data_IF_200669108419
#
_entry.id   IF_200669108419
#
_cell.length_a   1.000
_cell.length_b   1.000
_cell.length_c   1.000
_cell.angle_alpha   90.00
_cell.angle_beta   90.00
_cell.angle_gamma   90.00
#
_symmetry.space_group_name_H-M   'P 1'
#
loop_
_entity.id
_entity.type
_entity.pdbx_description
1 polymer ?
#
# COMPACT_ATOMS: atom_id res chain seq x y z
N UNK A 1 4.88 -48.09 -5.71
CA UNK A 1 5.39 -46.84 -5.49
C UNK A 1 4.33 -45.95 -6.57
N UNK A 2 3.38 -45.16 -5.43
CA UNK A 2 2.70 -43.86 -5.38
C UNK A 2 3.89 -42.73 -5.02
N UNK A 3 4.51 -42.10 -6.39
CA UNK A 3 5.24 -41.13 -5.37
C UNK A 3 4.58 -40.02 -5.61
N UNK A 4 4.40 -39.30 -4.33
CA UNK A 4 3.62 -38.17 -4.16
C UNK A 4 3.97 -36.53 -5.15
N UNK A 5 3.75 -36.37 -6.46
CA UNK A 5 4.01 -35.48 -6.98
C UNK A 5 4.36 -33.98 -6.34
N UNK A 6 4.61 -33.94 -5.86
CA UNK A 6 5.12 -32.58 -4.90
C UNK A 6 4.16 -31.69 -5.91
N UNK A 7 3.28 -30.34 -5.34
CA UNK A 7 2.82 -28.94 -6.25
C UNK A 7 3.41 -28.12 -5.74
N UNK A 8 4.40 -27.65 -6.72
CA UNK A 8 5.11 -26.01 -5.80
C UNK A 8 4.46 -25.07 -6.39
N UNK A 9 4.18 -24.00 -5.76
CA UNK A 9 3.75 -22.77 -6.21
C UNK A 9 4.55 -22.29 -5.81
N UNK A 10 5.23 -20.94 -6.45
CA UNK A 10 5.84 -19.96 -6.31
C UNK A 10 5.16 -18.21 -6.16
N UNK A 11 5.21 -17.56 -5.18
CA UNK A 11 4.25 -16.52 -5.28
C UNK A 11 5.74 -15.58 -5.33
N UNK A 12 5.28 -14.40 -6.28
CA UNK A 12 6.58 -13.44 -6.76
C UNK A 12 5.79 -11.97 -6.35
N UNK A 13 5.84 -10.50 -5.79
CA UNK A 13 5.82 -9.82 -4.84
C UNK A 13 6.11 -8.68 -6.13
N UNK A 14 5.50 -7.53 -6.40
CA UNK A 14 6.01 -6.70 -6.92
C UNK A 14 6.96 -6.52 -8.68
N UNK A 15 6.82 -5.45 -9.09
CA UNK A 15 8.08 -6.02 -10.66
C UNK A 15 9.25 -6.14 -10.30
N UNK A 16 9.90 -6.06 -9.13
CA UNK A 16 11.16 -6.79 -8.69
C UNK A 16 11.71 -7.79 -8.68
N UNK A 17 10.43 -9.03 -8.36
CA UNK A 17 10.81 -10.24 -8.77
C UNK A 17 10.00 -10.85 -10.33
N UNK A 18 9.69 -9.86 -10.58
CA UNK A 18 9.14 -10.43 -12.34
C UNK A 18 10.23 -11.39 -13.06
N UNK A 19 11.91 -10.80 -13.15
CA UNK A 19 12.23 -11.17 -13.58
C UNK A 19 12.39 -13.11 -13.25
N UNK A 20 12.46 -12.82 -11.89
CA UNK A 20 12.39 -14.32 -11.41
C UNK A 20 11.79 -15.28 -11.03
N UNK A 21 9.75 -14.84 -11.86
CA UNK A 21 8.60 -15.65 -12.37
C UNK A 21 8.84 -15.90 -13.64
N UNK A 22 9.67 -14.82 -14.36
CA UNK A 22 9.80 -15.13 -16.09
C UNK A 22 10.89 -16.25 -16.10
N UNK A 23 11.77 -16.18 -15.35
CA UNK A 23 13.09 -17.40 -15.71
C UNK A 23 12.32 -18.69 -14.81
N UNK A 24 11.74 -18.68 -14.33
CA UNK A 24 10.98 -19.84 -13.47
C UNK A 24 9.96 -20.91 -14.49
N UNK A 25 9.61 -19.59 -14.86
CA UNK A 25 8.11 -20.23 -16.06
C UNK A 25 9.05 -20.69 -17.19
N UNK A 26 10.17 -20.34 -17.74
CA UNK A 26 10.96 -21.04 -18.84
C UNK A 26 11.85 -22.08 -18.53
N UNK A 27 12.01 -21.78 -17.05
CA UNK A 27 13.18 -22.78 -16.69
C UNK A 27 12.21 -24.41 -15.79
N UNK A 28 11.37 -24.13 -15.37
CA UNK A 28 10.60 -24.90 -14.37
C UNK A 28 9.18 -24.86 -14.67
N UNK A 29 8.59 -25.24 -15.79
CA UNK A 29 7.11 -24.98 -16.81
C UNK A 29 6.37 -25.78 -15.72
N UNK A 30 6.50 -26.61 -14.88
CA UNK A 30 5.56 -27.51 -13.72
C UNK A 30 5.61 -26.73 -12.48
N UNK A 31 6.44 -25.43 -12.28
CA UNK A 31 5.89 -24.40 -10.67
C UNK A 31 4.91 -23.60 -11.07
N UNK A 32 3.94 -23.67 -10.53
CA UNK A 32 3.00 -22.60 -10.74
C UNK A 32 3.47 -21.37 -10.49
N UNK A 33 2.74 -20.25 -11.01
CA UNK A 33 3.32 -19.07 -10.33
C UNK A 33 2.28 -17.91 -10.52
N UNK A 34 2.84 -17.28 -8.67
CA UNK A 34 1.21 -16.41 -8.60
C UNK A 34 2.13 -15.25 -8.34
N UNK A 35 1.22 -13.66 -8.97
CA UNK A 35 2.60 -12.54 -9.25
C UNK A 35 1.37 -11.71 -8.76
N UNK A 36 1.98 -11.02 -7.32
CA UNK A 36 0.59 -9.81 -6.88
C UNK A 36 1.71 -8.42 -6.79
N UNK A 37 0.87 -7.90 -7.57
CA UNK A 37 0.85 -6.39 -7.45
C UNK A 37 0.67 -5.52 -6.39
N UNK A 38 0.92 -4.72 -5.29
CA UNK A 38 0.39 -4.45 -4.66
C UNK A 38 0.33 -2.57 -4.61
N UNK A 39 0.66 -2.28 -5.60
CA UNK A 39 0.26 -0.87 -6.29
C UNK A 39 1.28 -1.05 -7.86
N UNK A 40 0.38 -0.54 -8.50
CA UNK A 40 0.76 -0.43 -10.16
C UNK A 40 2.62 0.57 -10.03
N UNK A 41 3.62 0.22 -11.00
CA UNK A 41 4.28 1.07 -11.21
C UNK A 41 3.96 2.62 -11.80
N UNK A 42 2.87 2.53 -12.64
CA UNK A 42 2.70 3.70 -13.14
C UNK A 42 1.48 4.83 -12.04
N UNK A 43 0.95 3.77 -11.28
CA UNK A 43 -0.04 4.43 -10.54
C UNK A 43 0.98 5.51 -9.14
N UNK A 44 2.08 4.34 -8.84
CA UNK A 44 2.97 4.94 -7.87
C UNK A 44 3.56 6.34 -8.16
N UNK A 45 3.87 6.26 -10.16
CA UNK A 45 4.42 7.73 -10.73
C UNK A 45 3.46 8.95 -10.52
N UNK A 46 2.21 8.23 -10.92
CA UNK A 46 1.48 9.23 -11.07
C UNK A 46 1.01 10.18 -9.99
N UNK A 47 0.20 9.05 -8.82
CA UNK A 47 0.23 9.67 -7.30
C UNK A 47 1.43 10.58 -6.93
N UNK A 48 2.49 10.12 -6.85
CA UNK A 48 3.84 10.26 -6.26
C UNK A 48 4.42 11.91 -6.64
N UNK A 49 3.68 12.05 -8.19
CA UNK A 49 4.21 13.24 -8.99
C UNK A 49 2.74 14.34 -8.66
N UNK A 50 1.64 14.16 -8.06
CA UNK A 50 0.88 15.01 -7.52
C UNK A 50 -0.29 15.44 -8.59
N UNK A 51 -0.16 14.32 -9.68
CA UNK A 51 -1.33 14.02 -11.02
C UNK A 51 -2.42 13.24 -10.10
N UNK A 52 -3.94 13.85 -10.39
CA UNK A 52 -5.10 12.96 -10.64
C UNK A 52 -4.93 11.30 -11.20
N UNK A 53 -4.33 10.33 -9.93
CA UNK A 53 -4.76 8.96 -10.17
C UNK A 53 -5.54 8.51 -10.69
N UNK A 54 -6.77 8.60 -10.23
CA UNK A 54 -8.53 7.95 -10.47
C UNK A 54 -9.26 8.62 -11.10
N UNK A 55 -9.33 10.10 -11.19
CA UNK A 55 -10.41 10.73 -12.32
C UNK A 55 -10.26 10.89 -13.34
N UNK A 56 -8.41 10.98 -13.59
CA UNK A 56 -7.82 10.82 -14.69
C UNK A 56 -7.50 9.71 -15.54
N UNK A 57 -7.43 8.68 -14.58
CA UNK A 57 -6.86 7.49 -15.19
C UNK A 57 -6.83 7.03 -17.02
N UNK A 58 -8.30 7.03 -17.18
CA UNK A 58 -8.60 6.31 -18.54
C UNK A 58 -8.25 7.45 -19.91
N UNK A 59 -7.41 8.39 -19.42
CA UNK A 59 -6.87 9.35 -20.40
C UNK A 59 -5.30 9.63 -19.98
N UNK A 60 -4.49 8.55 -19.06
CA UNK A 60 -3.26 8.09 -19.25
C UNK A 60 -2.86 7.40 -20.65
N UNK A 61 -1.94 7.29 -20.96
CA UNK A 61 -1.41 6.26 -22.29
C UNK A 61 -0.23 5.75 -21.24
N UNK A 62 -0.36 4.51 -20.97
CA UNK A 62 0.72 3.80 -19.98
C UNK A 62 2.01 3.74 -20.57
N UNK A 63 2.10 3.72 -21.96
CA UNK A 63 3.70 3.48 -22.39
C UNK A 63 3.99 4.96 -22.34
N UNK A 64 3.40 5.86 -22.59
CA UNK A 64 3.61 8.09 -22.75
C UNK A 64 4.00 8.21 -21.25
N UNK A 65 3.48 7.56 -20.56
CA UNK A 65 3.58 7.71 -18.59
C UNK A 65 5.19 7.30 -18.37
N UNK A 66 5.03 5.86 -18.66
CA UNK A 66 6.68 5.64 -18.18
C UNK A 66 7.44 5.90 -19.53
N UNK A 67 7.35 6.22 -20.40
CA UNK A 67 8.56 7.07 -20.88
C UNK A 67 8.91 8.74 -19.81
N UNK A 68 7.95 9.23 -19.55
CA UNK A 68 7.90 10.21 -18.70
C UNK A 68 8.21 10.37 -17.74
N UNK A 69 8.46 9.10 -16.95
CA UNK A 69 8.64 9.21 -15.25
C UNK A 69 9.95 8.25 -15.68
N UNK A 70 10.37 7.61 -16.95
CA UNK A 70 11.78 7.18 -17.28
C UNK A 70 11.45 5.81 -16.30
N UNK A 71 10.32 4.43 -16.15
CA UNK A 71 10.48 3.64 -15.47
C UNK A 71 9.69 2.46 -16.58
N UNK A 72 10.10 2.64 -18.30
CA UNK A 72 9.39 1.96 -19.02
C UNK A 72 10.35 0.15 -18.46
N UNK A 73 10.87 0.00 -18.47
CA UNK A 73 11.58 -1.21 -17.53
C UNK A 73 11.08 -1.85 -16.55
N UNK A 74 10.90 -0.49 -15.78
CA UNK A 74 9.89 -1.31 -14.49
C UNK A 74 8.46 -1.64 -14.85
N UNK A 75 7.90 -1.07 -15.96
CA UNK A 75 6.80 -1.48 -16.19
C UNK A 75 6.24 -2.87 -17.00
N UNK A 76 7.27 -2.35 -17.86
CA UNK A 76 7.02 -3.51 -19.09
C UNK A 76 7.54 -4.93 -18.28
N UNK A 77 8.15 -4.82 -17.28
CA UNK A 77 8.88 -5.82 -16.48
C UNK A 77 7.47 -6.52 -15.36
N UNK A 78 7.01 -5.46 -15.14
CA UNK A 78 5.24 -5.76 -14.41
C UNK A 78 4.49 -6.48 -15.53
N UNK A 79 4.49 -5.75 -16.43
CA UNK A 79 3.65 -6.26 -17.66
C UNK A 79 3.60 -7.38 -18.02
N UNK A 80 4.87 -7.77 -17.81
CA UNK A 80 5.09 -9.17 -18.23
C UNK A 80 4.97 -10.36 -17.37
N UNK A 81 5.28 -10.32 -16.15
CA UNK A 81 5.23 -10.96 -15.27
C UNK A 81 3.40 -10.98 -15.13
N UNK A 82 2.89 -10.02 -14.98
CA UNK A 82 1.42 -9.85 -14.67
C UNK A 82 -0.08 -11.26 -15.75
N UNK A 83 0.95 -11.18 -16.72
CA UNK A 83 0.73 -11.87 -18.83
C UNK A 83 1.61 -13.05 -18.30
N UNK A 84 2.23 -13.35 -18.03
CA UNK A 84 3.11 -14.62 -17.55
C UNK A 84 2.77 -15.69 -16.26
N UNK A 85 2.19 -14.82 -15.37
CA UNK A 85 1.66 -15.40 -14.58
C UNK A 85 0.37 -16.93 -14.45
N UNK A 86 0.95 -17.61 -13.83
CA UNK A 86 -0.47 -18.93 -14.00
C UNK A 86 -2.11 -17.65 -13.13
N UNK A 87 -1.45 -17.12 -12.25
CA UNK A 87 -2.97 -16.28 -11.33
C UNK A 87 -2.00 -14.92 -10.58
N UNK A 88 -2.48 -13.72 -11.68
CA UNK A 88 -2.32 -12.69 -11.57
C UNK A 88 -3.04 -12.14 -10.09
N UNK A 89 -2.85 -11.69 -8.92
CA UNK A 89 -3.17 -11.43 -8.22
C UNK A 89 -3.49 -9.50 -7.75
N UNK A 90 -3.78 -9.11 -6.81
CA UNK A 90 -3.83 -7.33 -6.57
C UNK A 90 -4.56 -7.63 -5.03
N UNK A 91 -3.95 -6.36 -4.10
CA UNK A 91 -4.41 -6.15 -3.08
C UNK A 91 -5.71 -5.50 -2.74
N UNK A 92 -6.34 -4.90 -3.71
CA UNK A 92 -7.62 -4.52 -3.74
C UNK A 92 -8.40 -4.20 -4.93
N UNK A 93 -9.48 -3.93 -4.66
CA UNK A 93 -10.64 -3.60 -5.49
C UNK A 93 -9.64 -2.08 -6.70
N UNK A 94 -9.53 -0.82 -6.14
CA UNK A 94 -8.76 -0.14 -6.71
C UNK A 94 -7.51 -0.26 -7.44
N UNK A 95 -7.05 -1.13 -6.80
CA UNK A 95 -5.52 -1.65 -7.40
C UNK A 95 -5.69 -2.38 -8.45
N UNK A 96 -6.85 -3.45 -8.75
CA UNK A 96 -7.26 -4.21 -9.72
C UNK A 96 -7.70 -3.34 -10.84
N UNK A 97 -8.64 -2.00 -10.39
CA UNK A 97 -8.73 -0.88 -11.93
C UNK A 97 -7.36 -0.58 -12.39
N UNK A 98 -6.10 0.03 -11.64
CA UNK A 98 -4.74 0.15 -12.37
C UNK A 98 -4.20 -0.87 -13.18
N UNK A 99 -4.34 -2.17 -12.59
CA UNK A 99 -4.31 -3.06 -13.01
C UNK A 99 -4.45 -3.58 -14.49
N UNK A 100 -5.96 -3.33 -14.62
CA UNK A 100 -6.30 -3.38 -16.02
C UNK A 100 -6.23 -2.11 -17.12
N UNK A 101 -6.01 -0.92 -16.41
CA UNK A 101 -5.53 0.00 -17.17
C UNK A 101 -3.80 0.22 -17.58
N UNK A 102 -3.52 0.06 -16.66
CA UNK A 102 -2.09 -0.03 -16.72
C UNK A 102 -0.95 -0.90 -16.99
N UNK A 103 -1.28 -2.01 -17.01
CA UNK A 103 -0.92 -3.46 -17.26
C UNK A 103 -1.20 -4.12 -18.19
N UNK A 104 -2.62 -3.64 -18.47
CA UNK A 104 -3.46 -4.33 -19.79
C UNK A 104 -3.91 -6.20 -19.44
N UNK A 105 -4.60 -6.29 -18.27
CA UNK A 105 -4.66 -7.12 -17.53
C UNK A 105 -5.44 -7.25 -16.41
N UNK A 106 -6.56 -8.01 -16.67
CA UNK A 106 -7.49 -7.69 -15.48
C UNK A 106 -6.74 -8.93 -14.33
N UNK A 107 -7.26 -8.68 -13.34
CA UNK A 107 -6.71 -9.40 -11.91
C UNK A 107 -7.43 -10.60 -12.02
N UNK A 108 -6.84 -12.38 -11.57
CA UNK A 108 -7.53 -13.30 -11.41
C UNK A 108 -8.30 -13.18 -10.41
N UNK A 109 -7.46 -12.61 -9.18
CA UNK A 109 -8.16 -12.47 -7.52
C UNK A 109 -7.35 -11.18 -6.65
N UNK A 110 -8.27 -10.90 -6.03
CA UNK A 110 -8.25 -10.22 -5.07
C UNK A 110 -8.12 -10.29 -3.80
N UNK A 111 -6.60 -9.93 -3.29
CA UNK A 111 -6.19 -10.80 -2.06
C UNK A 111 -5.90 -9.51 -0.92
N UNK A 112 -7.12 -9.31 -0.16
CA UNK A 112 -6.63 -8.01 0.79
C UNK A 112 -5.48 -8.38 1.70
N UNK A 113 -4.87 -7.20 2.09
CA UNK A 113 -3.85 -7.71 3.18
C UNK A 113 -3.81 -8.09 4.50
N UNK A 114 -3.50 -9.44 5.24
CA UNK A 114 -4.43 -10.04 6.82
C UNK A 114 -3.70 -8.58 7.52
N UNK A 115 -4.52 -9.50 8.27
CA UNK A 115 -3.95 -8.67 9.96
C UNK A 115 -3.78 -9.76 10.99
N UNK A 116 -2.81 -9.70 12.02
CA UNK A 116 -3.13 -10.91 13.07
C UNK A 116 -3.30 -9.92 14.04
N UNK A 117 -4.41 -10.80 14.95
CA UNK A 117 -5.05 -10.34 16.13
C UNK A 117 -4.02 -10.23 16.81
N UNK A 118 -3.01 -11.41 17.29
CA UNK A 118 -1.80 -11.37 18.29
C UNK A 118 -1.48 -10.20 19.07
N UNK A 119 -1.56 -9.16 18.06
CA UNK A 119 -1.20 -7.83 18.25
C UNK A 119 -2.26 -7.23 18.78
N UNK A 120 -3.19 -7.04 19.02
CA UNK A 120 -4.50 -6.52 19.56
C UNK A 120 -4.58 -6.95 20.43
N UNK A 121 -4.41 -6.09 21.83
CA UNK A 121 -4.71 -6.26 23.41
C UNK A 121 -6.06 -7.08 23.84
N UNK A 122 -5.88 -8.14 24.38
CA UNK A 122 -6.88 -8.78 25.06
C UNK A 122 -8.40 -7.65 25.71
N UNK A 123 -9.51 -7.99 25.89
CA UNK A 123 -10.45 -7.28 26.21
C UNK A 123 -10.07 -6.81 27.73
N UNK A 124 -9.86 -7.53 28.64
CA UNK A 124 -8.84 -7.17 29.91
C UNK A 124 -7.59 -6.46 29.97
N UNK A 125 -6.79 -6.44 29.12
CA UNK A 125 -5.56 -5.82 29.17
C UNK A 125 -5.86 -4.35 28.41
N UNK A 126 -7.05 -4.12 27.68
CA UNK A 126 -7.52 -2.81 26.63
C UNK A 126 -7.15 -1.76 27.05
N UNK A 127 -7.90 -0.99 28.55
CA UNK A 127 -7.73 -0.35 29.02
C UNK A 127 -6.26 0.25 29.52
N UNK A 128 -5.76 -1.00 30.66
CA UNK A 128 -4.28 -0.30 30.56
C UNK A 128 -3.01 -0.20 29.84
N UNK A 129 -3.07 -0.58 28.67
CA UNK A 129 -2.54 -0.51 27.22
C UNK A 129 -2.94 0.78 26.61
N UNK A 130 -4.02 0.98 26.33
CA UNK A 130 -4.55 2.39 25.96
C UNK A 130 -4.13 3.50 26.71
N UNK A 131 -4.30 3.21 28.21
CA UNK A 131 -3.71 4.11 29.07
C UNK A 131 -2.23 4.67 29.26
N UNK A 132 -1.77 3.41 29.42
CA UNK A 132 -0.24 3.35 28.81
C UNK A 132 0.11 4.16 27.66
N UNK A 133 -0.70 3.79 26.78
CA UNK A 133 -0.38 4.42 25.28
C UNK A 133 0.02 5.73 25.38
N UNK A 134 -1.26 6.45 26.18
CA UNK A 134 -1.86 7.98 25.89
C UNK A 134 -0.65 8.28 26.91
N UNK A 135 -0.28 8.10 28.20
CA UNK A 135 0.54 8.75 28.67
C UNK A 135 1.89 8.99 27.73
N UNK A 136 2.69 8.07 27.04
CA UNK A 136 3.78 8.15 26.35
C UNK A 136 3.59 9.42 25.07
N UNK A 137 2.34 9.37 24.37
CA UNK A 137 2.15 10.15 23.40
C UNK A 137 2.03 11.80 23.94
N UNK A 138 1.43 11.86 25.33
CA UNK A 138 1.26 13.14 25.94
C UNK A 138 2.61 13.49 26.68
N UNK A 139 3.23 12.83 27.11
CA UNK A 139 5.08 12.79 27.04
C UNK A 139 6.17 13.62 25.77
N UNK A 140 5.62 12.77 24.50
CA UNK A 140 6.43 13.41 23.60
C UNK A 140 5.58 14.39 23.52
N UNK A 141 4.26 14.56 22.96
CA UNK A 141 3.91 16.23 23.08
C UNK A 141 4.24 17.17 23.92
N UNK A 142 4.71 16.85 24.97
CA UNK A 142 4.79 18.09 26.21
C UNK A 142 6.15 18.54 26.06
N UNK A 143 7.10 17.07 25.64
CA UNK A 143 8.54 17.82 25.05
C UNK A 143 8.60 18.40 23.75
N UNK A 144 7.69 17.90 23.05
CA UNK A 144 7.74 18.71 21.36
C UNK A 144 7.63 20.12 21.91
N UNK A 145 6.35 20.22 22.49
CA UNK A 145 5.89 21.53 22.29
C UNK A 145 6.51 22.30 23.48
N UNK A 146 7.21 21.93 24.61
CA UNK A 146 8.01 22.82 25.81
C UNK A 146 6.76 22.96 26.91
N UNK A 147 5.58 23.03 26.19
CA UNK A 147 4.71 23.28 28.16
C UNK A 147 3.43 21.92 28.35
N UNK A 148 2.85 21.89 29.05
CA UNK A 148 2.07 21.22 29.60
C UNK A 148 0.61 20.70 28.58
N UNK A 149 0.64 19.52 28.37
CA UNK A 149 -0.98 19.36 27.53
C UNK A 149 -1.74 18.63 28.53
N UNK A 150 -3.16 19.07 28.11
CA UNK A 150 -4.70 18.33 29.14
C UNK A 150 -4.39 17.02 28.57
N UNK A 151 -4.72 16.43 30.08
CA UNK A 151 -4.92 15.00 30.37
C UNK A 151 -6.17 14.28 29.25
N UNK A 152 -6.80 14.94 29.19
CA UNK A 152 -7.84 15.05 28.22
C UNK A 152 -7.81 15.25 26.59
N UNK A 153 -6.79 16.13 26.42
CA UNK A 153 -6.45 16.18 25.19
C UNK A 153 -6.63 15.49 23.76
N UNK A 154 -7.31 15.51 22.77
CA UNK A 154 -7.58 15.01 21.90
C UNK A 154 -6.53 14.42 20.80
N UNK A 155 -5.94 12.67 21.17
CA UNK A 155 -4.92 12.82 20.07
C UNK A 155 -5.20 12.55 19.12
N UNK A 156 -4.98 12.93 17.42
CA UNK A 156 -4.83 12.58 16.49
C UNK A 156 -3.41 12.39 15.81
N UNK A 157 -3.83 10.81 14.92
CA UNK A 157 -2.26 10.69 14.51
C UNK A 157 -2.80 10.22 13.03
N UNK A 158 -1.61 9.89 12.24
CA UNK A 158 -1.64 9.62 10.94
C UNK A 158 0.21 9.10 11.26
N UNK A 159 0.17 7.50 10.94
CA UNK A 159 1.22 6.66 10.48
C UNK A 159 1.19 6.05 8.84
N UNK A 160 2.83 5.83 8.88
CA UNK A 160 3.31 5.36 8.01
C UNK A 160 4.64 5.48 7.28
N UNK A 161 4.85 5.14 6.14
CA UNK A 161 6.22 5.38 5.85
C UNK A 161 5.74 7.19 5.23
N UNK A 162 7.10 7.68 5.39
CA UNK A 162 7.45 8.94 4.82
C UNK A 162 6.92 9.32 3.48
N UNK A 163 5.81 9.09 2.74
CA UNK A 163 5.49 9.23 1.66
C UNK A 163 4.73 10.30 1.72
N UNK A 164 4.77 11.83 2.01
CA UNK A 164 3.83 13.39 1.77
C UNK A 164 2.82 13.31 1.43
N UNK A 165 2.75 12.90 -0.04
CA UNK A 165 1.92 12.77 -1.41
C UNK A 165 0.76 11.46 -0.68
N UNK A 166 1.61 10.23 -1.15
CA UNK A 166 1.23 9.41 -1.00
C UNK A 166 0.46 8.32 -0.36
N UNK A 167 0.98 9.05 1.32
CA UNK A 167 0.51 8.45 2.29
C UNK A 167 -0.74 9.93 3.07
N UNK A 168 -1.00 10.82 2.47
CA UNK A 168 -1.83 11.97 2.73
C UNK A 168 -1.52 12.60 3.72
N UNK A 169 -0.52 12.78 4.33
CA UNK A 169 0.31 13.68 5.39
C UNK A 169 0.12 14.69 4.95
N UNK A 170 -0.15 15.21 3.81
CA UNK A 170 -0.43 16.76 3.61
C UNK A 170 -1.91 17.20 3.77
N UNK A 171 -2.82 16.05 3.13
CA UNK A 171 -4.40 16.19 3.86
C UNK A 171 -4.44 16.03 5.34
N UNK A 172 -3.67 15.26 5.95
CA UNK A 172 -3.79 15.00 7.14
C UNK A 172 -3.49 16.53 7.92
N UNK A 173 -2.28 17.08 7.33
CA UNK A 173 -1.82 18.73 8.32
C UNK A 173 -3.42 19.53 7.77
N UNK A 174 -3.54 19.78 6.15
CA UNK A 174 -4.65 20.64 6.50
C UNK A 174 -6.02 20.43 6.80
N UNK A 175 -6.12 18.77 7.15
CA UNK A 175 -7.74 18.51 8.01
C UNK A 175 -7.13 19.22 9.11
N UNK A 176 -6.12 19.25 9.75
CA UNK A 176 -5.95 19.72 11.01
C UNK A 176 -5.81 20.48 11.53
N UNK A 177 -5.09 21.61 10.56
CA UNK A 177 -5.49 23.23 9.80
C UNK A 177 -7.09 24.10 9.91
N UNK A 178 -7.47 22.93 9.11
CA UNK A 178 -9.25 23.72 9.09
C UNK A 178 -9.78 23.19 10.51
N UNK A 179 -9.71 22.01 11.89
CA UNK A 179 -9.94 21.34 12.51
C UNK A 179 -9.93 22.92 13.44
N UNK A 180 -8.70 23.44 13.25
CA UNK A 180 -7.86 24.25 14.73
C UNK A 180 -8.75 25.79 14.15
N UNK A 181 -8.40 26.32 13.26
CA UNK A 181 -9.61 27.53 12.44
C UNK A 181 -11.08 27.25 13.00
N UNK A 182 -11.69 26.24 13.23
CA UNK A 182 -12.97 26.34 13.32
C UNK A 182 -13.61 26.44 14.60
N UNK A 183 -12.89 26.16 15.22
CA UNK A 183 -12.71 25.83 17.05
C UNK A 183 -14.08 24.69 16.98
N UNK A 184 -13.70 23.69 16.25
CA UNK A 184 -15.05 22.57 15.95
C UNK A 184 -14.86 22.01 17.61
N UNK A 185 -13.89 21.58 17.97
CA UNK A 185 -13.89 20.46 18.90
C UNK A 185 -14.00 21.37 20.75
N UNK A 186 -13.87 22.17 20.66
CA UNK A 186 -13.52 22.89 21.99
C UNK A 186 -12.87 22.54 22.89
N UNK A 187 -11.42 21.77 22.29
CA UNK A 187 -10.57 20.81 22.95
C UNK A 187 -9.37 21.37 22.65
N UNK A 188 -8.34 21.78 22.81
CA UNK A 188 -7.09 21.38 22.91
C UNK A 188 -6.37 20.23 21.98
#
# INVERSE_FOLDING_TARGET
>A
NSSIRQRIIAQFHEWMTGAGLLYLKSAMPQVGCVFTTHATVLGRCVAGNNLPLYSEMKNYVPEELARRFNVISKQSLEKTAAHQADCFTTVSEITATECAHFLDKEVDLVTPNGFENVFTPSEAEWEGKRKAGREKFLQVAQAILGRPVAEDALILGISGRYEFKNKGIDVFIDAMGQLNRNNGLGKE
#
